data_IF_094237439584
#
_entry.id   IF_094237439584
#
_cell.length_a   1.000
_cell.length_b   1.000
_cell.length_c   1.000
_cell.angle_alpha   90.00
_cell.angle_beta   90.00
_cell.angle_gamma   90.00
#
_symmetry.space_group_name_H-M   'P 1'
#
loop_
_entity.id
_entity.type
_entity.pdbx_description
1 polymer ?
#
# COMPACT_ATOMS: atom_id res chain seq x y z
N UNK A 1 6.35 -16.05 36.03
CA UNK A 1 6.93 -15.97 34.76
C UNK A 1 5.57 -16.20 33.91
N UNK A 2 4.90 -15.32 33.47
CA UNK A 2 3.80 -15.71 32.64
C UNK A 2 3.97 -15.49 30.75
N UNK A 3 4.43 -17.00 30.16
CA UNK A 3 4.15 -16.83 28.75
C UNK A 3 3.11 -16.21 28.18
N UNK A 4 3.39 -15.14 27.46
CA UNK A 4 2.08 -14.96 26.39
C UNK A 4 2.23 -15.39 24.73
N UNK A 5 1.09 -16.55 25.09
CA UNK A 5 1.06 -16.67 23.69
C UNK A 5 0.01 -15.86 23.17
N UNK A 6 0.87 -15.53 21.89
CA UNK A 6 -0.25 -14.37 21.16
C UNK A 6 -0.15 -15.18 19.83
N UNK A 7 -1.85 -15.93 20.23
CA UNK A 7 -2.18 -16.24 18.52
C UNK A 7 -3.03 -15.48 17.92
N UNK A 8 -1.98 -15.03 16.87
CA UNK A 8 -3.06 -13.96 15.73
C UNK A 8 -3.82 -14.71 14.77
N UNK A 9 -5.44 -14.90 15.19
CA UNK A 9 -5.89 -15.18 14.02
C UNK A 9 -5.72 -14.25 12.79
N UNK A 10 -5.24 -14.06 11.85
CA UNK A 10 -5.48 -13.69 10.88
C UNK A 10 -6.91 -13.81 9.79
N UNK A 11 -7.69 -13.78 10.92
CA UNK A 11 -9.13 -13.92 9.77
C UNK A 11 -9.53 -12.89 9.35
N UNK A 12 -8.75 -12.32 7.87
CA UNK A 12 -9.33 -11.71 7.00
C UNK A 12 -10.03 -10.47 7.18
N UNK A 13 -9.51 -9.59 7.82
CA UNK A 13 -9.68 -8.07 7.78
C UNK A 13 -8.79 -7.72 6.48
N UNK A 14 -9.76 -7.76 5.55
CA UNK A 14 -8.79 -6.91 3.95
C UNK A 14 -8.79 -5.55 4.21
N UNK A 15 -7.88 -4.63 4.75
CA UNK A 15 -7.40 -3.44 4.41
C UNK A 15 -7.85 -3.23 3.15
N UNK A 16 -8.63 -2.23 2.91
CA UNK A 16 -9.02 -1.81 2.03
C UNK A 16 -8.31 -0.52 1.52
N UNK A 17 -7.39 -0.25 0.32
CA UNK A 17 -6.51 0.79 -0.27
C UNK A 17 -6.68 1.15 -1.61
N UNK A 18 -6.91 2.12 -1.54
CA UNK A 18 -6.72 3.54 -2.89
C UNK A 18 -5.70 3.61 -2.69
N UNK A 19 -5.45 3.49 -4.08
CA UNK A 19 -4.27 3.46 -4.68
C UNK A 19 -4.06 4.60 -6.02
N UNK A 20 -3.64 5.96 -5.70
CA UNK A 20 -3.32 7.04 -6.51
C UNK A 20 -1.77 6.21 -7.39
N UNK A 21 -1.99 6.44 -8.75
CA UNK A 21 -0.92 6.45 -9.98
C UNK A 21 -0.79 7.79 -10.07
N UNK A 22 0.51 8.51 -10.14
CA UNK A 22 0.96 9.57 -10.58
C UNK A 22 1.86 9.26 -11.47
N UNK A 23 1.54 10.15 -12.73
CA UNK A 23 2.55 9.49 -13.84
C UNK A 23 3.17 10.78 -14.50
N UNK A 24 4.25 10.83 -14.73
CA UNK A 24 4.99 11.79 -15.86
C UNK A 24 4.44 11.56 -17.46
N UNK A 25 5.22 10.80 -17.42
CA UNK A 25 4.24 10.20 -18.74
C UNK A 25 3.99 8.40 -18.95
N UNK A 26 2.74 7.96 -19.64
CA UNK A 26 2.62 7.10 -20.06
C UNK A 26 3.74 5.86 -20.60
N UNK A 27 4.49 5.39 -19.85
CA UNK A 27 5.59 4.63 -20.35
C UNK A 27 5.12 3.07 -20.46
N UNK A 28 5.60 1.91 -21.10
CA UNK A 28 5.09 0.73 -20.86
C UNK A 28 5.82 0.13 -19.61
N UNK A 29 6.30 0.85 -18.34
CA UNK A 29 6.88 0.57 -17.60
C UNK A 29 5.31 1.03 -16.58
N UNK A 30 5.25 1.91 -16.65
CA UNK A 30 3.64 2.18 -15.83
C UNK A 30 2.62 1.63 -16.29
N UNK A 31 2.11 0.87 -17.34
CA UNK A 31 1.46 0.12 -17.34
C UNK A 31 1.81 -1.05 -16.95
N UNK A 32 2.76 -1.62 -16.89
CA UNK A 32 3.21 -3.20 -16.12
C UNK A 32 2.86 -2.56 -14.99
N UNK A 33 3.25 -1.67 -14.17
CA UNK A 33 2.85 -1.18 -12.67
C UNK A 33 1.40 -1.16 -12.45
N UNK A 34 0.19 -0.61 -13.22
CA UNK A 34 -0.97 -0.37 -13.06
C UNK A 34 -1.44 -2.03 -13.30
N UNK A 35 -1.15 -2.91 -13.90
CA UNK A 35 -1.47 -3.97 -13.77
C UNK A 35 -1.35 -5.14 -12.45
N UNK A 36 0.03 -4.74 -12.29
CA UNK A 36 0.17 -5.44 -11.26
C UNK A 36 -0.53 -5.02 -9.82
N UNK A 37 -0.59 -3.78 -9.50
CA UNK A 37 -1.46 -3.08 -8.90
C UNK A 37 -2.85 -2.97 -8.93
N UNK A 38 -3.10 -3.55 -9.95
CA UNK A 38 -5.27 -4.10 -9.97
C UNK A 38 -5.09 -5.30 -9.69
N UNK A 39 -4.18 -6.14 -9.49
CA UNK A 39 -4.20 -7.88 -9.39
C UNK A 39 -4.06 -7.61 -7.58
N UNK A 40 -3.53 -6.98 -7.47
CA UNK A 40 -3.92 -6.53 -5.56
C UNK A 40 -5.06 -6.74 -5.24
N UNK A 41 -5.52 -7.84 -4.61
CA UNK A 41 -6.83 -8.20 -4.01
C UNK A 41 -7.37 -7.60 -2.93
N UNK A 42 -6.37 -6.46 -1.80
CA UNK A 42 -6.53 -5.45 -1.29
C UNK A 42 -7.01 -3.93 -2.13
N UNK A 43 -6.58 -3.98 -3.10
CA UNK A 43 -6.56 -2.74 -3.93
C UNK A 43 -8.11 -2.95 -4.49
N UNK A 44 -8.80 -2.15 -4.09
CA UNK A 44 -10.04 -1.44 -4.58
C UNK A 44 -10.43 -0.49 -5.56
N UNK A 45 -9.67 0.36 -5.74
CA UNK A 45 -10.00 1.75 -6.62
C UNK A 45 -8.49 2.03 -7.17
N UNK A 46 -7.84 2.35 -8.25
CA UNK A 46 -6.98 3.14 -9.02
C UNK A 46 -7.25 4.01 -9.55
N UNK A 47 -7.23 5.21 -9.03
CA UNK A 47 -6.68 6.89 -9.36
C UNK A 47 -5.64 6.85 -10.27
N UNK A 48 -5.82 8.10 -10.95
CA UNK A 48 -4.83 8.16 -12.09
C UNK A 48 -4.63 9.67 -12.25
N UNK A 49 -3.15 10.11 -11.81
CA UNK A 49 -3.22 12.12 -11.99
C UNK A 49 -2.14 11.99 -12.91
N UNK A 50 -1.72 13.36 -13.73
CA UNK A 50 -0.60 13.16 -14.33
C UNK A 50 0.25 14.70 -13.18
N UNK A 51 1.46 14.20 -13.38
CA UNK A 51 2.11 14.86 -12.35
C UNK A 51 3.95 15.07 -13.15
N UNK A 52 4.81 15.38 -12.52
CA UNK A 52 6.35 15.89 -12.52
C UNK A 52 7.09 15.03 -12.51
N UNK A 53 6.92 13.59 -11.77
CA UNK A 53 7.13 12.33 -11.61
C UNK A 53 6.07 11.00 -11.34
N UNK A 54 7.08 9.95 -11.51
CA UNK A 54 5.90 8.71 -11.12
C UNK A 54 5.83 8.56 -10.03
N UNK A 55 5.12 8.02 -9.40
CA UNK A 55 4.51 8.24 -8.20
C UNK A 55 3.60 7.33 -7.86
N UNK A 56 3.48 6.35 -6.83
CA UNK A 56 2.49 5.53 -6.10
C UNK A 56 2.19 5.81 -4.65
N UNK A 57 0.83 6.22 -4.31
CA UNK A 57 0.40 6.61 -3.47
C UNK A 57 -0.76 5.79 -3.20
N UNK A 58 -0.78 4.76 -1.66
CA UNK A 58 -1.50 4.19 -1.22
C UNK A 58 -2.30 4.73 0.16
N UNK A 59 -3.15 5.05 -0.13
CA UNK A 59 -4.09 5.32 0.77
C UNK A 59 -3.33 6.59 1.78
N UNK A 60 -2.70 7.72 0.99
CA UNK A 60 -2.51 9.05 1.23
C UNK A 60 -1.08 9.10 1.84
N UNK A 61 -0.45 7.62 1.88
CA UNK A 61 1.07 7.49 2.10
C UNK A 61 1.62 7.28 1.01
N UNK A 62 2.81 7.95 0.62
CA UNK A 62 3.63 7.58 -0.62
C UNK A 62 4.50 6.19 -0.66
N UNK A 63 3.70 5.25 -1.04
CA UNK A 63 3.89 3.73 -1.57
C UNK A 63 5.55 3.42 -2.50
N UNK A 64 5.63 4.06 -3.36
CA UNK A 64 6.72 4.47 -4.29
C UNK A 64 6.63 5.56 -5.00
N UNK A 65 8.33 6.00 -5.28
CA UNK A 65 8.14 7.15 -6.24
C UNK A 65 9.95 6.19 -7.62
N UNK A 66 9.50 6.93 -8.62
CA UNK A 66 10.22 6.81 -9.43
C UNK A 66 12.04 6.98 -8.96
N UNK A 67 12.92 5.79 -9.43
CA UNK A 67 14.18 5.58 -9.02
C UNK A 67 14.22 4.16 -7.78
N UNK A 68 12.78 4.58 -6.63
CA UNK A 68 12.77 3.46 -6.06
C UNK A 68 12.93 2.25 -6.51
N UNK A 69 13.10 0.64 -5.86
CA UNK A 69 13.07 -0.80 -6.32
C UNK A 69 11.49 -1.09 -7.02
N UNK A 70 11.02 -2.00 -6.73
CA UNK A 70 10.37 -2.97 -7.29
C UNK A 70 9.04 -1.98 -6.45
N UNK A 71 7.90 -1.41 -6.62
CA UNK A 71 6.99 -0.77 -6.78
C UNK A 71 5.79 -1.43 -5.43
N UNK A 72 5.78 -2.67 -6.09
CA UNK A 72 5.17 -3.29 -5.37
C UNK A 72 5.08 -3.81 -3.66
N UNK A 73 6.47 -4.08 -3.50
CA UNK A 73 7.77 -4.18 -2.18
C UNK A 73 6.43 -2.49 -0.73
N UNK A 74 6.73 -1.79 -1.34
CA UNK A 74 6.07 -0.31 -0.71
C UNK A 74 4.59 -0.33 -1.03
N UNK A 75 3.94 -0.83 -1.72
CA UNK A 75 2.65 -1.60 -0.90
C UNK A 75 2.20 -1.94 0.12
N UNK A 76 3.15 -2.94 -0.15
CA UNK A 76 3.29 -4.47 1.07
C UNK A 76 3.10 -3.56 2.09
N UNK A 77 4.34 -3.02 2.58
CA UNK A 77 5.15 -1.98 3.91
C UNK A 77 3.71 -1.13 4.22
N UNK A 78 3.44 0.18 3.34
CA UNK A 78 1.65 0.63 3.73
C UNK A 78 0.95 -0.25 4.47
N UNK A 79 0.29 -1.04 3.91
CA UNK A 79 -0.47 -2.51 4.32
C UNK A 79 0.12 -2.94 5.91
N UNK A 80 1.32 -3.48 5.97
CA UNK A 80 1.62 -3.44 7.45
C UNK A 80 1.46 -3.02 7.97
N UNK A 81 2.21 -1.43 8.12
CA UNK A 81 1.98 0.01 8.86
C UNK A 81 0.44 0.41 8.91
N UNK A 82 -0.42 -0.03 8.32
CA UNK A 82 -1.99 0.42 8.50
C UNK A 82 -2.10 -0.42 9.42
N UNK A 83 -2.06 -2.04 9.13
CA UNK A 83 -2.24 -3.03 10.07
C UNK A 83 -1.67 -2.66 11.73
N UNK A 84 -0.74 -2.35 11.80
CA UNK A 84 -0.12 -1.59 13.14
C UNK A 84 -0.92 -0.59 13.57
N UNK A 85 -0.93 0.24 12.93
CA UNK A 85 -1.87 1.57 13.54
C UNK A 85 -3.18 0.80 13.91
N UNK A 86 -3.87 0.14 13.18
CA UNK A 86 -5.07 -0.79 13.62
C UNK A 86 -4.91 -1.33 15.14
N UNK A 87 -3.94 -2.02 15.41
CA UNK A 87 -3.50 -2.93 16.67
C UNK A 87 -3.30 -1.90 17.19
N UNK A 88 -2.88 -0.58 17.60
CA UNK A 88 -2.65 0.01 18.13
C UNK A 88 -3.84 0.89 18.72
N UNK A 89 -4.93 0.89 19.24
CA UNK A 89 -5.89 1.85 19.69
C UNK A 89 -5.51 2.32 20.63
N UNK A 90 -4.84 3.55 20.56
CA UNK A 90 -4.97 4.52 21.87
C UNK A 90 -4.12 3.81 23.27
N UNK A 91 -2.87 4.11 23.31
CA UNK A 91 -2.29 4.64 24.32
C UNK A 91 -2.29 5.78 24.50
N UNK A 92 -3.07 6.83 24.53
CA UNK A 92 -3.47 7.88 24.77
C UNK A 92 -4.98 8.15 25.61
N UNK A 93 -4.84 8.32 26.75
CA UNK A 93 -5.90 8.28 27.63
C UNK A 93 -5.52 7.86 29.41
#
# INVERSE_FOLDING_TARGET
>A
MAQFHFSFNFERQYIIVIVQIIYKTFTPEIKKIIRRVRRIRSVEEVLFSKGDRNMIVADGLVAWEEGQGDPIEGIYDIKIMKSLLEITPQISG
#
